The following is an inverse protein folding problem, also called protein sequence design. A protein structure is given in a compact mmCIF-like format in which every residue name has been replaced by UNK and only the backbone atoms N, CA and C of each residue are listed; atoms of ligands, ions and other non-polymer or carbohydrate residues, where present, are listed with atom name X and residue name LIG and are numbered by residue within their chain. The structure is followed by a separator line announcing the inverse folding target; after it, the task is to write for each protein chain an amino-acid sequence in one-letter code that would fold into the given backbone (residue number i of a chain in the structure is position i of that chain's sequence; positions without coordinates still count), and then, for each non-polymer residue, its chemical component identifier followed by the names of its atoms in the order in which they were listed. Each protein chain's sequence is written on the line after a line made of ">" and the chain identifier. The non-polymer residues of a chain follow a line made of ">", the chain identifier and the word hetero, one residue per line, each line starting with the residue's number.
data_IF_177788479260
#
_entry.id   IF_177788479260
#
_cell.length_a   1.000
_cell.length_b   1.000
_cell.length_c   1.000
_cell.angle_alpha   90.00
_cell.angle_beta   90.00
_cell.angle_gamma   90.00
#
_symmetry.space_group_name_H-M   'P 1'
#
loop_
_entity.id
_entity.type
_entity.pdbx_description
1 polymer ?
#
# COMPACT_ATOMS: atom_id res chain seq x y z
N UNK A 1 3.40 8.49 -19.80
CA UNK A 1 2.50 8.49 -18.60
C UNK A 1 3.88 8.30 -17.58
N UNK A 2 3.50 9.71 -16.62
CA UNK A 2 4.54 9.53 -15.52
C UNK A 2 3.46 9.69 -14.54
N UNK A 3 3.70 8.57 -13.68
CA UNK A 3 3.65 8.20 -12.10
C UNK A 3 4.37 8.74 -10.89
N UNK A 4 4.49 9.89 -10.74
CA UNK A 4 5.08 10.38 -10.05
C UNK A 4 4.78 10.26 -7.95
N UNK A 5 4.18 9.56 -8.33
CA UNK A 5 4.16 8.75 -6.20
C UNK A 5 3.76 7.21 -6.48
N UNK A 6 5.14 6.47 -6.26
CA UNK A 6 4.88 5.58 -5.84
C UNK A 6 5.15 5.35 -4.10
N UNK A 7 3.79 4.74 -3.48
CA UNK A 7 4.64 5.26 -2.07
C UNK A 7 4.75 3.54 -1.55
N UNK A 8 6.19 3.27 -0.66
CA UNK A 8 5.95 1.96 -0.62
C UNK A 8 5.29 1.75 0.93
N UNK A 9 4.15 0.92 0.72
CA UNK A 9 3.46 0.64 1.96
C UNK A 9 4.35 -0.55 3.18
N UNK A 10 5.00 -0.77 3.04
CA UNK A 10 5.98 -1.60 3.91
C UNK A 10 7.38 -0.80 4.68
N UNK A 11 7.30 -1.14 5.89
CA UNK A 11 8.97 -1.33 6.48
C UNK A 11 10.33 -2.09 5.57
N UNK A 12 11.12 -1.66 5.59
CA UNK A 12 12.61 -2.24 5.02
C UNK A 12 12.48 -4.02 5.17
N UNK A 13 11.75 -4.70 6.07
CA UNK A 13 11.48 -5.94 6.26
C UNK A 13 10.19 -6.22 5.65
N UNK A 14 10.05 -7.27 4.58
CA UNK A 14 8.35 -7.22 4.35
C UNK A 14 8.01 -8.26 5.02
N UNK A 15 6.61 -8.32 5.50
CA UNK A 15 6.51 -9.46 6.32
C UNK A 15 6.59 -10.76 5.54
N UNK A 16 6.90 -11.60 6.24
CA UNK A 16 7.92 -13.06 5.74
C UNK A 16 6.53 -14.24 5.14
N UNK A 17 5.38 -13.62 5.09
CA UNK A 17 4.11 -14.46 4.04
C UNK A 17 4.56 -13.84 2.57
N UNK A 18 4.69 -15.04 1.18
CA UNK A 18 4.47 -14.92 0.06
C UNK A 18 3.50 -14.12 -0.64
N UNK A 19 3.25 -12.78 -0.60
CA UNK A 19 1.55 -12.91 -1.21
C UNK A 19 1.69 -13.17 -3.01
N UNK A 20 0.48 -13.81 -2.94
CA UNK A 20 -0.05 -14.31 -3.98
C UNK A 20 -1.91 -13.47 -5.08
N UNK A 21 -2.28 -12.59 -3.68
CA UNK A 21 -3.31 -12.25 -4.19
C UNK A 21 -3.74 -10.84 -3.45
N UNK A 22 -4.13 -9.88 -4.38
CA UNK A 22 -4.30 -8.58 -3.60
C UNK A 22 -5.70 -7.94 -4.06
N UNK A 23 -6.13 -7.72 -3.14
CA UNK A 23 -7.56 -6.56 -3.99
C UNK A 23 -7.64 -5.31 -3.35
N UNK A 24 -8.52 -4.12 -3.41
CA UNK A 24 -8.29 -3.10 -3.35
C UNK A 24 -10.18 -2.83 -2.99
N UNK A 25 -10.52 -2.29 -2.12
CA UNK A 25 -11.86 -1.89 -1.80
C UNK A 25 -11.68 -0.16 -2.04
N UNK A 26 -12.20 0.44 -2.49
CA UNK A 26 -12.21 1.47 -3.35
C UNK A 26 -12.94 2.94 -2.35
N UNK A 27 -14.31 2.12 -1.60
CA UNK A 27 -15.46 2.72 -0.64
C UNK A 27 -14.92 3.26 0.91
N UNK A 28 -13.79 2.13 0.83
CA UNK A 28 -12.68 2.20 2.34
C UNK A 28 -11.57 2.79 2.34
N UNK A 29 -10.76 2.71 1.04
CA UNK A 29 -9.69 3.12 0.60
C UNK A 29 -8.56 2.14 1.20
N UNK A 30 -9.23 0.90 0.84
CA UNK A 30 -8.65 -0.13 1.79
C UNK A 30 -7.60 -1.27 0.94
N UNK A 31 -6.60 -2.02 1.02
CA UNK A 31 -6.35 -3.02 0.37
C UNK A 31 -6.15 -4.44 1.18
N UNK A 32 -6.13 -4.96 0.63
CA UNK A 32 -6.01 -6.39 1.35
C UNK A 32 -5.10 -7.10 0.49
N UNK A 33 -3.88 -8.36 1.15
CA UNK A 33 -2.95 -8.70 0.99
C UNK A 33 -2.97 -9.99 1.14
N UNK A 34 -3.18 -11.72 0.31
CA UNK A 34 -3.36 -12.67 0.55
C UNK A 34 -1.72 -13.47 0.77
N UNK A 35 -1.76 -14.27 1.56
CA UNK A 35 -0.40 -15.07 1.21
C UNK A 35 -0.53 -16.01 1.48
N UNK A 36 -0.02 -17.09 0.56
CA UNK A 36 0.64 -18.31 -0.05
C UNK A 36 0.02 -19.35 1.20
N UNK A 37 0.53 -18.68 2.79
CA UNK A 37 -0.03 -19.73 3.51
C UNK A 37 -0.97 -19.16 4.27
N UNK A 38 -2.18 -19.12 3.31
CA UNK A 38 -3.28 -18.68 3.65
C UNK A 38 -4.19 -17.43 4.73
N UNK A 39 -2.64 -16.30 5.03
CA UNK A 39 -3.34 -15.28 5.82
C UNK A 39 -3.78 -13.80 4.98
N UNK A 40 -4.41 -13.32 5.66
CA UNK A 40 -5.15 -11.86 4.60
C UNK A 40 -4.57 -10.80 5.74
N UNK A 41 -3.91 -10.29 4.91
CA UNK A 41 -3.50 -8.41 5.79
C UNK A 41 -4.49 -7.56 4.87
N UNK A 42 -4.59 -6.56 5.80
CA UNK A 42 -5.76 -5.57 5.86
C UNK A 42 -5.11 -4.32 5.96
N UNK A 43 -4.85 -3.37 4.98
CA UNK A 43 -4.05 -2.43 5.02
C UNK A 43 -4.96 -1.05 4.95
N UNK A 44 -4.94 -0.36 5.52
CA UNK A 44 -5.87 1.23 5.20
C UNK A 44 -5.20 2.53 5.00
N UNK A 45 -4.95 2.75 3.37
CA UNK A 45 -4.44 3.81 2.94
C UNK A 45 -4.81 5.03 3.40
N UNK A 46 -3.86 5.81 4.27
CA UNK A 46 -4.41 7.11 4.81
C UNK A 46 -3.36 8.19 3.51
N UNK A 47 -4.63 9.22 2.87
CA UNK A 47 -4.03 10.65 2.33
C UNK A 47 -3.53 11.20 2.86
N UNK A 48 -1.69 11.44 3.44
CA UNK A 48 -1.24 12.33 3.45
C UNK A 48 -1.26 13.39 3.39
N UNK A 49 -1.80 14.80 3.73
CA UNK A 49 -1.80 16.00 2.51
C UNK A 49 -0.12 16.17 2.09
N UNK A 50 0.16 16.08 1.15
CA UNK A 50 1.12 16.25 0.43
C UNK A 50 2.05 17.65 0.81
N UNK A 51 3.47 17.00 1.86
CA UNK A 51 4.15 18.49 2.27
C UNK A 51 4.34 19.35 1.29
N UNK A 52 3.44 20.48 1.01
CA UNK A 52 3.73 21.55 -0.03
C UNK A 52 5.35 21.77 -0.44
N UNK A 53 5.38 21.26 -2.05
CA UNK A 53 7.23 21.14 -2.89
C UNK A 53 7.25 22.38 -2.57
N UNK A 54 8.81 22.75 -2.05
CA UNK A 54 8.76 24.47 -1.50
C UNK A 54 9.65 25.01 -3.06
N UNK A 55 8.78 25.22 -3.58
CA UNK A 55 8.66 26.19 -5.00
C UNK A 55 10.16 27.23 -4.93
N UNK A 56 11.52 26.34 -5.36
CA UNK A 56 12.61 27.28 -6.06
C UNK A 56 12.46 28.06 -6.85
#
# INVERSE_FOLDING_TARGET
>A
MKCDSVQCLWSPSPPSHNITATAVLERSRSIYTGGSDGSIIWWRVYSSPASPVPRM
#
